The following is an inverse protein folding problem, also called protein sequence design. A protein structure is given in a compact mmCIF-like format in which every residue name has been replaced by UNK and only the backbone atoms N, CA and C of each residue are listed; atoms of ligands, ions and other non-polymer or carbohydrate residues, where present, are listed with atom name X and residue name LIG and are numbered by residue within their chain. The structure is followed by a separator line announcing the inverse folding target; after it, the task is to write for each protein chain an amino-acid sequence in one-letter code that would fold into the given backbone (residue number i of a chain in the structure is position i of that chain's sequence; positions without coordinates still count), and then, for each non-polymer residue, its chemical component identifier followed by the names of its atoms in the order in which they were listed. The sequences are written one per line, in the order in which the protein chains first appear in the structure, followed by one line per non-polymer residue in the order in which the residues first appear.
data_IF_544014888165
#
_entry.id   IF_544014888165
#
_cell.length_a   1.000
_cell.length_b   1.000
_cell.length_c   1.000
_cell.angle_alpha   90.00
_cell.angle_beta   90.00
_cell.angle_gamma   90.00
#
_symmetry.space_group_name_H-M   'P 1'
#
loop_
_entity.id
_entity.type
_entity.pdbx_description
1 polymer ?
#
# COMPACT_ATOMS: atom_id res chain seq x y z
N UNK A 1 -53.13 -61.06 10.57
CA UNK A 1 -54.29 -61.92 10.81
C UNK A 1 -53.60 -63.54 10.82
N UNK A 2 -54.48 -64.02 11.56
CA UNK A 2 -54.31 -65.72 11.94
C UNK A 2 -56.02 -65.83 10.82
N UNK A 3 -55.65 -66.64 9.83
CA UNK A 3 -57.37 -67.31 9.38
C UNK A 3 -57.19 -68.36 10.01
N UNK A 4 -58.40 -68.03 10.93
CA UNK A 4 -59.14 -69.37 12.03
C UNK A 4 -59.21 -70.22 11.22
N UNK A 5 -58.55 -71.53 11.30
CA UNK A 5 -58.50 -72.12 10.84
C UNK A 5 -59.45 -73.43 11.29
N UNK A 6 -60.85 -73.95 11.19
CA UNK A 6 -61.52 -74.37 11.93
C UNK A 6 -61.55 -75.85 11.91
N UNK A 7 -60.83 -76.77 12.47
CA UNK A 7 -60.50 -77.98 12.50
C UNK A 7 -61.93 -79.23 12.64
N UNK A 8 -61.72 -80.19 12.00
CA UNK A 8 -62.69 -80.98 12.61
C UNK A 8 -63.03 -81.49 14.23
N UNK A 9 -63.55 -81.67 14.37
CA UNK A 9 -63.47 -82.75 15.87
C UNK A 9 -63.12 -83.74 16.33
N UNK A 10 -63.39 -84.36 15.38
CA UNK A 10 -63.46 -85.86 15.13
C UNK A 10 -61.69 -86.25 14.46
N UNK A 11 -61.07 -85.75 13.42
CA UNK A 11 -60.21 -86.07 13.20
C UNK A 11 -58.83 -84.89 13.30
N UNK A 12 -59.40 -83.36 13.39
CA UNK A 12 -58.43 -82.14 13.80
C UNK A 12 -58.31 -82.18 11.96
N UNK A 13 -58.33 -82.54 11.21
CA UNK A 13 -58.37 -82.16 9.73
C UNK A 13 -58.53 -80.52 9.41
N UNK A 14 -58.55 -79.90 8.58
CA UNK A 14 -59.16 -78.51 8.17
C UNK A 14 -60.44 -78.56 7.38
N UNK A 15 -61.59 -78.20 8.00
CA UNK A 15 -63.22 -77.80 7.68
C UNK A 15 -63.10 -77.35 6.34
N UNK A 16 -63.78 -77.14 5.08
CA UNK A 16 -64.09 -76.65 3.99
C UNK A 16 -65.50 -76.37 4.01
N UNK A 17 -65.95 -75.11 2.86
CA UNK A 17 -67.80 -75.03 3.07
C UNK A 17 -67.72 -75.69 1.84
N UNK A 18 -69.15 -76.41 2.07
CA UNK A 18 -69.61 -76.86 0.84
C UNK A 18 -71.22 -76.53 1.11
N UNK A 19 -71.95 -75.99 0.10
CA UNK A 19 -73.80 -75.90 0.42
C UNK A 19 -74.10 -75.50 1.73
N UNK A 20 -73.13 -74.36 2.41
CA UNK A 20 -73.41 -73.86 2.97
C UNK A 20 -73.15 -74.72 4.62
N UNK A 21 -72.65 -75.95 4.58
CA UNK A 21 -72.11 -76.88 5.87
C UNK A 21 -70.79 -76.77 5.81
N UNK A 22 -70.15 -77.06 7.18
CA UNK A 22 -68.54 -77.18 7.41
C UNK A 22 -68.37 -78.68 7.13
N UNK A 23 -68.15 -79.02 6.28
CA UNK A 23 -67.69 -80.67 5.91
C UNK A 23 -66.01 -80.79 5.75
N UNK A 24 -65.96 -81.74 6.54
CA UNK A 24 -64.45 -82.52 7.17
C UNK A 24 -64.45 -83.61 5.79
N UNK A 25 -63.23 -83.14 4.77
CA UNK A 25 -62.83 -84.06 3.52
C UNK A 25 -62.41 -85.46 4.02
N UNK A 26 -61.96 -85.74 5.35
CA UNK A 26 -61.22 -86.48 5.72
C UNK A 26 -62.03 -87.87 6.30
N UNK A 27 -63.24 -87.45 7.20
CA UNK A 27 -63.85 -88.46 7.69
C UNK A 27 -65.62 -87.92 7.76
N UNK A 28 -65.96 -87.30 6.57
CA UNK A 28 -66.94 -86.49 6.29
C UNK A 28 -67.84 -86.32 7.20
N UNK A 29 -67.66 -86.05 8.51
CA UNK A 29 -68.27 -85.26 9.83
C UNK A 29 -68.85 -84.25 8.93
N UNK A 30 -69.97 -84.41 9.30
CA UNK A 30 -70.74 -82.54 8.85
C UNK A 30 -70.89 -82.00 10.15
N UNK A 31 -70.70 -80.77 10.38
CA UNK A 31 -70.48 -79.82 11.02
C UNK A 31 -72.00 -78.77 11.12
N UNK A 32 -72.91 -78.52 11.86
CA UNK A 32 -73.45 -78.01 11.42
C UNK A 32 -73.60 -76.43 12.41
N UNK A 33 -73.50 -74.97 11.19
CA UNK A 33 -72.94 -74.28 12.24
C UNK A 33 -74.04 -73.33 12.43
N UNK A 34 -74.44 -73.40 14.19
CA UNK A 34 -75.61 -72.53 15.01
C UNK A 34 -75.41 -71.42 14.12
N UNK A 35 -76.40 -71.20 13.75
CA UNK A 35 -76.92 -69.89 12.90
C UNK A 35 -77.11 -68.35 13.46
N UNK A 36 -76.35 -68.50 14.77
CA UNK A 36 -76.27 -67.09 15.80
C UNK A 36 -74.93 -66.92 15.91
N UNK A 37 -73.81 -67.86 15.66
CA UNK A 37 -72.90 -67.11 16.26
C UNK A 37 -71.32 -67.06 15.13
N UNK A 38 -71.91 -67.14 13.96
CA UNK A 38 -70.33 -67.54 12.83
C UNK A 38 -71.23 -66.78 11.25
N UNK A 39 -71.99 -66.12 11.40
CA UNK A 39 -71.82 -65.96 9.96
C UNK A 39 -70.77 -65.13 9.33
N UNK A 40 -69.93 -64.27 10.54
CA UNK A 40 -68.48 -63.58 10.20
C UNK A 40 -67.88 -63.96 9.36
N UNK A 41 -67.85 -65.37 10.17
CA UNK A 41 -66.75 -66.52 9.81
C UNK A 41 -66.68 -67.46 8.41
N UNK A 42 -67.64 -67.37 8.13
CA UNK A 42 -68.12 -67.95 6.46
C UNK A 42 -68.15 -66.89 6.08
N UNK A 43 -68.24 -65.81 6.34
CA UNK A 43 -68.12 -64.80 4.85
C UNK A 43 -66.98 -64.10 5.01
N UNK A 44 -65.77 -64.22 6.07
CA UNK A 44 -64.28 -64.12 5.71
C UNK A 44 -63.80 -65.12 5.18
N UNK A 45 -64.34 -66.34 4.90
CA UNK A 45 -63.97 -67.76 3.97
C UNK A 45 -64.36 -67.91 2.36
N UNK A 46 -65.60 -67.01 2.34
CA UNK A 46 -66.00 -66.99 0.86
C UNK A 46 -65.29 -65.57 0.32
N UNK A 47 -65.07 -64.84 1.09
CA UNK A 47 -64.56 -63.70 0.33
C UNK A 47 -62.90 -63.81 0.54
N UNK A 48 -62.23 -64.70 1.10
CA UNK A 48 -60.55 -64.69 1.48
C UNK A 48 -59.61 -64.28 0.91
N UNK A 49 -59.87 -64.46 -0.58
CA UNK A 49 -58.82 -63.60 -1.88
C UNK A 49 -59.00 -62.48 -1.95
N UNK A 50 -60.27 -61.54 -1.72
CA UNK A 50 -60.44 -60.87 -1.80
C UNK A 50 -60.07 -59.57 -0.36
N UNK A 51 -60.25 -59.96 0.51
CA UNK A 51 -59.07 -59.44 1.75
C UNK A 51 -57.83 -59.51 1.63
N UNK A 52 -57.41 -60.67 0.64
CA UNK A 52 -55.73 -60.58 0.67
C UNK A 52 -55.49 -59.70 -0.89
N UNK A 53 -56.05 -59.25 -1.45
CA UNK A 53 -56.06 -58.32 -2.13
C UNK A 53 -55.75 -57.21 -1.73
N UNK A 54 -57.12 -56.95 -1.19
CA UNK A 54 -56.54 -55.45 -0.57
C UNK A 54 -55.78 -55.40 0.73
N UNK A 55 -55.48 -56.67 1.21
CA UNK A 55 -54.13 -56.31 2.21
C UNK A 55 -53.04 -56.09 1.53
N UNK A 56 -53.00 -56.65 -0.41
CA UNK A 56 -51.55 -56.29 -0.61
C UNK A 56 -51.66 -55.47 -0.87
N UNK A 57 -52.53 -54.59 -1.72
CA UNK A 57 -52.63 -53.49 -2.18
C UNK A 57 -52.42 -52.51 -1.09
N UNK A 58 -53.39 -52.61 -0.36
CA UNK A 58 -52.51 -51.86 1.52
C UNK A 58 -51.16 -51.49 1.71
N UNK A 59 -50.87 -52.75 1.46
CA UNK A 59 -49.64 -52.72 1.61
C UNK A 59 -48.39 -51.67 0.58
N UNK A 60 -48.85 -52.37 -0.58
CA UNK A 60 -48.37 -51.90 -1.36
C UNK A 60 -48.31 -50.23 -1.89
N UNK A 61 -49.61 -49.40 -1.19
CA UNK A 61 -49.48 -47.94 -1.05
C UNK A 61 -48.17 -47.60 0.16
N UNK A 62 -49.05 -48.39 1.01
CA UNK A 62 -48.07 -48.09 2.61
C UNK A 62 -46.11 -48.24 2.24
N UNK A 63 -46.12 -48.74 0.89
CA UNK A 63 -44.45 -49.15 1.11
C UNK A 63 -44.22 -47.99 0.02
N UNK A 64 -45.12 -47.63 -0.94
CA UNK A 64 -45.22 -46.51 -1.81
C UNK A 64 -44.71 -44.76 -1.11
N UNK A 65 -45.52 -45.03 -0.06
CA UNK A 65 -45.62 -43.63 0.91
C UNK A 65 -44.35 -43.53 1.74
N UNK A 66 -43.84 -44.82 2.24
CA UNK A 66 -42.88 -45.08 3.07
C UNK A 66 -41.11 -44.37 2.16
N UNK A 67 -41.36 -45.30 0.76
CA UNK A 67 -40.69 -44.75 -0.21
C UNK A 67 -40.41 -43.34 -0.52
N UNK A 68 -41.58 -42.29 -0.69
CA UNK A 68 -41.58 -41.01 -0.75
C UNK A 68 -41.46 -40.45 0.59
N UNK A 69 -41.44 -40.54 1.97
CA UNK A 69 -41.29 -40.23 3.05
C UNK A 69 -39.33 -40.11 2.95
N UNK A 70 -38.94 -41.70 3.26
CA UNK A 70 -37.44 -41.69 2.90
C UNK A 70 -36.58 -40.59 1.88
N UNK A 71 -37.40 -40.32 0.56
CA UNK A 71 -36.65 -40.13 -0.07
C UNK A 71 -36.36 -38.42 0.13
N UNK A 72 -37.93 -37.74 0.42
CA UNK A 72 -37.79 -36.34 1.04
C UNK A 72 -37.14 -36.18 2.12
N UNK A 73 -36.90 -37.37 3.03
CA UNK A 73 -35.50 -37.13 4.53
C UNK A 73 -34.53 -37.07 3.70
N UNK A 74 -34.40 -37.66 2.78
CA UNK A 74 -32.87 -37.25 2.22
C UNK A 74 -32.33 -36.31 1.64
N UNK A 75 -33.35 -35.94 0.97
CA UNK A 75 -33.57 -34.39 0.03
C UNK A 75 -33.32 -33.62 1.52
N UNK A 76 -33.57 -33.43 2.64
CA UNK A 76 -33.89 -32.35 3.41
C UNK A 76 -32.55 -32.32 4.31
N UNK A 77 -31.82 -34.01 4.40
CA UNK A 77 -30.74 -34.23 4.93
C UNK A 77 -29.77 -33.18 4.33
N UNK A 78 -29.73 -33.78 2.69
CA UNK A 78 -28.37 -33.43 1.69
C UNK A 78 -28.53 -31.66 1.76
N UNK A 79 -29.77 -30.83 1.68
CA UNK A 79 -30.13 -29.54 1.85
C UNK A 79 -29.39 -29.18 2.93
N UNK A 80 -29.61 -29.40 4.77
CA UNK A 80 -29.42 -29.51 5.69
C UNK A 80 -27.52 -29.22 5.69
N UNK A 81 -27.24 -30.28 5.15
CA UNK A 81 -25.62 -30.44 4.99
C UNK A 81 -25.37 -29.78 4.30
N UNK A 82 -25.50 -28.79 2.96
CA UNK A 82 -25.17 -27.73 2.11
C UNK A 82 -25.46 -26.80 2.83
N UNK A 83 -26.19 -26.17 3.26
CA UNK A 83 -25.85 -25.12 4.07
C UNK A 83 -25.21 -24.93 5.76
N UNK A 84 -24.74 -26.35 5.89
CA UNK A 84 -23.85 -26.37 7.24
C UNK A 84 -22.66 -25.81 6.86
N UNK A 85 -22.36 -27.06 5.18
CA UNK A 85 -20.84 -26.60 4.75
C UNK A 85 -20.83 -25.00 4.18
N UNK A 86 -21.60 -24.88 3.64
CA UNK A 86 -21.91 -22.76 3.44
C UNK A 86 -21.50 -22.23 4.47
N UNK A 87 -21.95 -22.33 5.62
CA UNK A 87 -22.19 -21.88 6.82
C UNK A 87 -20.81 -21.61 7.57
N UNK A 88 -19.74 -23.44 7.11
CA UNK A 88 -18.63 -23.66 7.29
C UNK A 88 -17.63 -22.73 6.81
N UNK A 89 -17.92 -22.59 5.58
CA UNK A 89 -17.11 -21.90 4.50
C UNK A 89 -17.27 -20.04 4.94
N UNK A 90 -18.00 -19.35 4.77
CA UNK A 90 -18.02 -18.37 5.24
C UNK A 90 -17.35 -17.82 6.67
N UNK A 91 -17.77 -18.86 7.93
CA UNK A 91 -16.99 -18.80 8.78
C UNK A 91 -15.65 -18.84 8.89
N UNK A 92 -14.78 -19.35 8.10
CA UNK A 92 -13.71 -19.26 7.27
C UNK A 92 -12.75 -18.76 7.22
N UNK A 93 -13.72 -18.25 5.96
CA UNK A 93 -12.99 -16.96 5.09
C UNK A 93 -13.79 -15.40 5.90
N UNK A 94 -14.72 -15.23 6.75
CA UNK A 94 -14.69 -14.17 7.81
C UNK A 94 -13.58 -14.14 8.24
N UNK A 95 -13.08 -15.34 9.06
CA UNK A 95 -11.85 -15.30 10.28
C UNK A 95 -10.68 -14.87 9.43
N UNK A 96 -10.37 -15.20 8.25
CA UNK A 96 -9.11 -14.95 6.96
C UNK A 96 -8.99 -13.76 6.87
N UNK A 97 -10.50 -12.92 6.40
CA UNK A 97 -10.45 -11.80 6.37
C UNK A 97 -10.02 -11.05 7.83
N UNK A 98 -10.42 -11.03 8.86
CA UNK A 98 -10.49 -10.16 10.22
C UNK A 98 -9.06 -10.60 10.57
N UNK A 99 -8.47 -11.86 10.24
CA UNK A 99 -6.63 -11.59 10.43
C UNK A 99 -5.86 -11.11 9.53
N UNK A 100 -6.17 -11.16 8.05
CA UNK A 100 -5.92 -10.03 7.14
C UNK A 100 -5.60 -8.45 7.64
N UNK A 101 -6.78 -7.96 7.98
CA UNK A 101 -7.00 -6.76 8.92
C UNK A 101 -6.19 -6.49 9.61
N UNK A 102 -6.48 -7.33 10.98
CA UNK A 102 -5.39 -7.55 11.74
C UNK A 102 -3.84 -6.59 11.51
N UNK A 103 -3.58 -7.73 10.56
CA UNK A 103 -2.52 -7.60 9.99
C UNK A 103 -1.80 -6.32 9.28
N UNK A 104 -2.78 -5.79 8.56
CA UNK A 104 -2.37 -5.07 7.94
C UNK A 104 -2.74 -3.30 9.11
N UNK A 105 -3.57 -3.40 10.00
CA UNK A 105 -3.94 -2.46 10.99
C UNK A 105 -2.38 -2.39 11.83
N UNK A 106 -1.29 -3.68 12.19
CA UNK A 106 -0.42 -3.92 12.64
C UNK A 106 1.04 -3.35 11.92
N UNK A 107 0.66 -3.64 10.83
CA UNK A 107 1.89 -3.44 10.02
C UNK A 107 1.93 -1.47 9.63
N UNK A 108 0.50 -1.22 9.58
CA UNK A 108 0.55 0.43 9.65
C UNK A 108 1.10 1.32 10.85
N UNK A 109 0.84 0.90 11.91
CA UNK A 109 1.26 1.08 13.18
C UNK A 109 2.93 1.00 13.26
N UNK A 110 3.03 -0.47 12.42
CA UNK A 110 5.10 -0.09 12.77
C UNK A 110 5.66 1.30 11.73
N UNK A 111 4.73 1.11 10.65
CA UNK A 111 5.50 2.11 9.70
C UNK A 111 5.34 3.62 10.16
N UNK A 112 4.00 4.03 10.74
CA UNK A 112 3.72 5.09 10.88
C UNK A 112 4.41 5.41 12.51
N UNK A 113 5.09 4.05 13.06
CA UNK A 113 6.21 4.27 14.44
C UNK A 113 7.48 4.73 13.81
N UNK A 114 7.87 4.23 12.66
CA UNK A 114 9.27 4.14 12.14
C UNK A 114 9.47 5.15 11.57
N UNK A 115 8.17 6.00 10.63
CA UNK A 115 8.03 7.11 10.23
C UNK A 115 8.36 8.44 10.90
N UNK A 116 7.51 8.28 12.25
CA UNK A 116 7.88 9.07 13.60
C UNK A 116 9.35 9.27 14.32
N UNK A 117 9.70 8.13 13.80
CA UNK A 117 11.25 8.00 14.99
C UNK A 117 12.41 8.62 14.14
N UNK A 118 12.12 8.35 12.95
CA UNK A 118 13.09 9.06 11.94
C UNK A 118 12.99 10.34 11.72
N UNK A 119 11.21 10.97 11.66
CA UNK A 119 11.08 12.77 12.05
C UNK A 119 12.36 13.47 13.43
N UNK A 120 11.20 12.67 14.42
CA UNK A 120 11.92 13.00 15.69
C UNK A 120 13.43 12.93 15.90
N UNK A 121 14.31 11.75 15.00
CA UNK A 121 15.73 11.91 14.97
C UNK A 121 16.25 12.96 14.19
N UNK A 122 15.63 13.32 13.09
CA UNK A 122 16.23 14.08 12.27
C UNK A 122 16.18 16.09 12.75
N UNK A 123 14.64 15.83 13.43
CA UNK A 123 14.02 17.13 14.37
C UNK A 123 15.12 17.04 15.12
N UNK A 124 15.88 16.43 16.07
CA UNK A 124 16.78 16.52 17.20
C UNK A 124 17.90 16.88 16.23
N UNK A 125 18.12 16.34 15.63
CA UNK A 125 19.76 16.40 14.71
C UNK A 125 19.29 18.34 14.57
N UNK A 126 18.74 18.83 13.73
CA UNK A 126 18.09 20.48 13.30
C UNK A 126 18.46 20.69 14.41
N UNK A 127 17.99 20.56 15.80
CA UNK A 127 17.75 21.43 16.68
C UNK A 127 19.56 21.19 17.26
N UNK A 128 20.24 20.23 17.12
CA UNK A 128 21.69 20.12 17.83
C UNK A 128 22.36 20.76 16.62
N UNK A 129 21.82 20.99 15.15
CA UNK A 129 22.92 21.68 14.92
C UNK A 129 22.21 23.11 14.54
N UNK A 130 21.40 23.23 14.76
CA UNK A 130 21.18 24.97 15.15
C UNK A 130 21.33 25.67 16.87
N UNK A 131 21.62 24.62 17.46
CA UNK A 131 22.27 24.93 18.62
C UNK A 131 23.96 24.67 18.41
N UNK A 132 24.52 24.46 17.38
CA UNK A 132 26.07 23.89 17.36
C UNK A 132 26.04 25.31 16.35
N UNK A 133 25.28 25.72 15.70
CA UNK A 133 25.12 26.69 15.22
C UNK A 133 25.05 28.33 15.65
N UNK A 134 24.39 28.18 16.94
CA UNK A 134 23.78 29.61 17.28
C UNK A 134 25.29 28.81 18.10
N UNK A 135 25.83 28.32 18.73
CA UNK A 135 27.05 28.60 19.67
C UNK A 135 28.28 28.94 18.95
N UNK A 136 28.47 28.65 17.47
CA UNK A 136 29.36 28.86 16.90
C UNK A 136 29.57 30.34 16.51
N UNK A 137 28.48 31.20 16.26
CA UNK A 137 27.85 32.24 16.13
C UNK A 137 28.43 33.23 17.27
N UNK A 138 27.91 32.67 18.33
CA UNK A 138 28.18 33.34 20.15
C UNK A 138 29.77 33.51 19.84
N UNK A 139 30.45 32.53 19.61
CA UNK A 139 32.13 32.31 19.59
C UNK A 139 32.64 32.65 18.30
N UNK A 140 32.06 33.34 17.35
CA UNK A 140 32.89 33.97 16.46
C UNK A 140 33.01 35.35 17.05
N UNK A 141 34.55 35.69 16.53
CA UNK A 141 35.08 36.73 16.92
C UNK A 141 33.98 38.44 16.15
N UNK A 142 34.00 39.55 16.84
CA UNK A 142 32.68 40.70 16.32
C UNK A 142 33.68 40.29 14.80
N UNK A 143 32.49 40.54 14.05
CA UNK A 143 32.56 40.60 12.62
C UNK A 143 33.30 41.38 12.16
N UNK A 144 34.83 41.03 11.46
CA UNK A 144 35.69 42.19 10.99
C UNK A 144 35.20 41.83 9.50
N UNK A 145 34.36 42.87 9.20
CA UNK A 145 33.46 42.95 7.54
C UNK A 145 34.74 43.18 6.85
N UNK A 146 34.86 42.58 5.91
CA UNK A 146 35.80 42.28 4.96
C UNK A 146 35.81 43.11 3.87
N UNK A 147 36.78 44.07 3.39
CA UNK A 147 36.43 45.04 2.96
C UNK A 147 36.65 44.50 1.31
N UNK A 148 36.47 45.42 0.11
CA UNK A 148 36.92 44.81 -1.17
C UNK A 148 38.61 45.24 -1.44
N UNK A 149 38.95 45.95 -0.62
CA UNK A 149 40.66 45.93 -0.87
C UNK A 149 41.07 44.97 -0.19
N UNK A 150 40.79 44.31 0.89
CA UNK A 150 41.48 43.44 1.47
C UNK A 150 41.07 42.21 0.96
N UNK A 151 39.98 42.12 0.31
CA UNK A 151 40.17 40.41 -0.34
C UNK A 151 40.77 40.51 -1.71
N UNK A 152 40.79 41.56 -2.75
CA UNK A 152 41.43 41.58 -3.57
C UNK A 152 43.56 41.79 -3.16
N UNK A 153 43.45 42.53 -2.19
CA UNK A 153 44.87 42.58 -1.88
C UNK A 153 45.36 41.11 -1.57
N UNK A 154 44.52 39.64 -1.10
CA UNK A 154 44.89 38.49 -1.45
C UNK A 154 44.92 37.56 -2.58
N UNK A 155 45.83 37.69 -3.36
CA UNK A 155 45.61 37.77 -4.88
C UNK A 155 45.50 35.81 -4.67
N UNK A 156 45.93 35.22 -3.47
CA UNK A 156 46.24 33.94 -3.88
C UNK A 156 45.41 33.37 -3.15
N UNK A 157 44.80 34.21 -2.42
CA UNK A 157 43.12 33.20 -1.22
C UNK A 157 42.39 33.53 -2.93
N UNK A 158 42.23 34.26 -3.66
CA UNK A 158 40.82 34.82 -5.16
C UNK A 158 41.37 33.53 -5.75
N UNK A 159 42.70 33.57 -6.08
CA UNK A 159 42.84 32.53 -7.11
C UNK A 159 42.28 30.93 -6.23
N UNK A 160 42.76 30.03 -5.47
CA UNK A 160 42.77 29.59 -4.66
C UNK A 160 40.80 29.30 -4.22
N UNK A 161 39.81 30.31 -4.00
CA UNK A 161 38.36 30.32 -4.18
C UNK A 161 37.89 30.22 -5.62
N UNK A 162 38.52 30.79 -6.48
CA UNK A 162 37.85 30.69 -8.10
C UNK A 162 37.95 29.12 -8.04
N UNK A 163 39.41 28.67 -8.42
CA UNK A 163 39.71 27.15 -8.62
C UNK A 163 39.03 26.21 -7.79
N UNK A 164 38.36 26.75 -6.17
CA UNK A 164 37.65 25.60 -5.70
C UNK A 164 36.04 25.69 -5.87
N UNK A 165 35.73 27.20 -6.57
CA UNK A 165 34.47 27.46 -7.09
C UNK A 165 34.16 26.20 -8.10
N UNK A 166 35.19 26.77 -9.17
CA UNK A 166 34.93 26.01 -10.29
C UNK A 166 35.07 24.47 -10.28
N UNK A 167 36.10 23.90 -9.49
CA UNK A 167 36.18 22.87 -8.61
C UNK A 167 34.52 21.93 -8.76
N UNK A 168 34.33 22.58 -7.78
CA UNK A 168 32.90 22.02 -7.16
C UNK A 168 31.76 22.18 -7.66
N UNK A 169 31.81 23.57 -8.86
CA UNK A 169 30.72 23.53 -10.07
C UNK A 169 30.97 22.03 -10.87
N UNK A 170 31.85 21.96 -11.09
CA UNK A 170 32.35 20.92 -12.26
C UNK A 170 31.72 19.35 -11.60
N UNK A 171 32.12 19.32 -10.39
CA UNK A 171 31.76 18.13 -9.66
C UNK A 171 30.11 17.53 -9.59
N UNK A 172 29.79 19.61 -8.97
CA UNK A 172 28.00 18.81 -9.16
C UNK A 172 27.40 18.81 -10.08
N UNK A 173 27.97 19.46 -11.17
CA UNK A 173 26.97 19.26 -12.67
C UNK A 173 27.57 17.67 -13.46
N UNK A 174 29.07 17.15 -13.12
CA UNK A 174 29.41 15.85 -13.34
C UNK A 174 28.36 15.20 -13.53
N UNK A 175 27.43 15.32 -12.60
CA UNK A 175 26.02 14.15 -12.68
C UNK A 175 25.40 15.80 -13.99
N UNK A 176 24.49 14.29 -14.62
CA UNK A 176 23.02 15.46 -15.82
C UNK A 176 22.42 15.87 -14.91
N UNK A 177 22.18 17.37 -15.03
CA UNK A 177 20.74 17.76 -14.83
C UNK A 177 19.35 17.34 -15.37
N UNK A 178 18.61 17.05 -14.45
CA UNK A 178 17.38 16.59 -15.13
C UNK A 178 16.60 17.38 -15.04
N UNK A 179 16.00 17.67 -15.87
CA UNK A 179 14.83 18.70 -15.86
C UNK A 179 13.70 17.72 -16.51
N UNK A 180 12.44 17.77 -16.26
CA UNK A 180 10.83 16.96 -16.53
C UNK A 180 10.40 18.03 -17.08
N UNK A 181 9.73 17.34 -18.67
CA UNK A 181 9.17 18.15 -19.30
C UNK A 181 7.62 16.82 -19.67
N UNK A 182 6.94 17.27 -20.48
CA UNK A 182 5.37 16.76 -20.99
C UNK A 182 5.92 15.73 -21.76
N UNK A 183 6.79 15.16 -22.64
CA UNK A 183 7.43 14.67 -22.70
C UNK A 183 8.46 13.73 -22.62
N UNK A 184 8.80 13.86 -21.53
CA UNK A 184 9.51 12.77 -20.62
C UNK A 184 10.79 13.55 -20.05
N UNK A 185 11.77 13.33 -19.41
CA UNK A 185 13.15 13.46 -18.97
C UNK A 185 14.14 14.07 -19.79
N UNK A 186 14.52 15.48 -19.89
CA UNK A 186 15.84 15.66 -20.24
C UNK A 186 16.81 15.22 -19.50
N UNK A 187 17.90 15.04 -20.24
CA UNK A 187 19.23 15.12 -19.29
C UNK A 187 20.61 15.96 -20.05
N UNK A 188 20.55 16.90 -19.52
CA UNK A 188 21.77 17.84 -19.55
C UNK A 188 23.20 17.42 -19.23
N UNK A 189 24.03 17.52 -20.23
CA UNK A 189 25.86 18.00 -19.71
C UNK A 189 26.08 18.94 -19.62
N UNK A 190 27.45 19.11 -18.97
CA UNK A 190 27.81 20.59 -19.29
C UNK A 190 28.82 20.01 -20.56
N UNK A 191 28.75 21.08 -21.88
CA UNK A 191 29.44 21.31 -22.69
C UNK A 191 31.02 21.44 -22.81
N UNK A 192 30.38 22.71 -22.40
CA UNK A 192 31.87 23.55 -22.45
C UNK A 192 32.31 23.90 -20.97
N UNK A 193 33.65 24.83 -20.59
CA UNK A 193 33.90 25.02 -19.79
C UNK A 193 33.20 26.02 -18.82
N UNK A 194 32.43 26.13 -17.48
CA UNK A 194 31.83 27.08 -17.17
C UNK A 194 32.43 28.84 -17.43
N UNK A 195 31.91 29.64 -17.66
CA UNK A 195 32.31 31.31 -17.91
C UNK A 195 32.24 31.68 -17.20
N UNK A 196 33.23 31.97 -16.08
CA UNK A 196 32.97 33.07 -14.83
C UNK A 196 32.41 34.20 -15.16
N UNK A 197 31.34 34.98 -15.15
CA UNK A 197 30.89 36.11 -15.34
C UNK A 197 31.07 37.38 -14.30
N UNK A 198 31.22 37.15 -12.77
CA UNK A 198 31.39 38.32 -12.26
C UNK A 198 31.43 37.58 -10.38
N UNK A 199 32.02 38.38 -9.79
CA UNK A 199 31.96 38.15 -8.14
C UNK A 199 31.77 38.96 -7.51
N UNK A 200 31.20 38.58 -6.43
CA UNK A 200 30.65 39.39 -5.23
C UNK A 200 31.24 39.13 -3.93
N UNK A 201 31.44 40.29 -3.66
CA UNK A 201 31.74 39.74 -1.56
C UNK A 201 30.85 40.28 -1.30
N UNK A 202 30.21 39.56 -0.79
CA UNK A 202 28.79 40.11 0.38
C UNK A 202 28.95 40.00 2.13
N UNK A 203 28.97 40.75 2.82
CA UNK A 203 29.28 41.17 3.99
C UNK A 203 27.81 41.69 4.50
N UNK A 204 27.38 40.56 5.75
CA UNK A 204 26.49 40.46 6.33
C UNK A 204 27.01 40.55 8.02
N UNK A 205 26.22 40.89 8.70
CA UNK A 205 26.54 40.77 10.36
C UNK A 205 26.36 39.30 10.66
N UNK A 206 26.14 38.35 10.08
CA UNK A 206 26.13 37.28 9.95
C UNK A 206 27.96 36.22 9.37
N UNK A 207 28.57 37.12 9.06
CA UNK A 207 29.80 36.53 8.08
C UNK A 207 29.72 37.37 6.74
N UNK A 208 31.08 36.84 6.36
CA UNK A 208 31.46 37.56 4.83
C UNK A 208 31.57 36.05 3.87
N UNK A 209 30.86 36.33 2.41
CA UNK A 209 30.87 35.24 1.67
C UNK A 209 31.66 35.99 0.36
N UNK A 210 32.08 35.03 -0.62
CA UNK A 210 32.49 35.33 -2.32
C UNK A 210 31.63 34.63 -2.84
N UNK A 211 31.04 35.25 -3.78
CA UNK A 211 29.98 34.20 -4.83
C UNK A 211 30.64 34.52 -6.55
N UNK A 212 30.61 33.50 -6.84
CA UNK A 212 31.25 33.44 -7.98
C UNK A 212 29.69 33.23 -9.30
N UNK A 213 29.55 33.96 -10.19
CA UNK A 213 28.18 33.54 -10.87
C UNK A 213 29.06 33.07 -11.92
N UNK A 214 28.65 32.12 -13.10
CA UNK A 214 28.93 31.22 -13.84
C UNK A 214 27.68 31.31 -14.98
N UNK A 215 28.13 31.23 -16.13
CA UNK A 215 27.43 30.97 -17.22
C UNK A 215 27.89 29.25 -17.62
N UNK A 216 26.77 28.74 -17.85
CA UNK A 216 26.60 27.27 -18.23
C UNK A 216 26.35 27.19 -19.46
N UNK A 217 27.15 26.34 -20.75
CA UNK A 217 26.53 25.51 -21.80
C UNK A 217 26.31 24.35 -21.64
N UNK A 218 24.87 24.17 -21.80
CA UNK A 218 24.28 22.22 -21.23
C UNK A 218 23.91 21.91 -22.28
N UNK A 219 24.44 20.88 -22.61
CA UNK A 219 23.82 19.90 -24.36
C UNK A 219 23.18 18.67 -23.40
N UNK A 220 22.10 18.46 -24.29
CA UNK A 220 21.75 16.96 -24.14
C UNK A 220 21.87 15.91 -25.36
N UNK A 221 21.75 14.98 -25.00
CA UNK A 221 22.06 13.48 -26.06
C UNK A 221 22.14 13.80 -27.30
N UNK A 222 21.01 14.18 -27.60
CA UNK A 222 20.41 14.96 -28.82
C UNK A 222 20.86 15.68 -29.38
N UNK A 223 22.19 16.54 -29.11
CA UNK A 223 22.63 17.40 -29.46
C UNK A 223 21.91 19.13 -29.38
N UNK A 224 20.93 19.34 -28.72
CA UNK A 224 20.41 20.47 -28.06
C UNK A 224 20.98 21.33 -26.85
N UNK A 225 21.35 22.51 -27.25
CA UNK A 225 22.00 23.03 -26.12
C UNK A 225 21.32 24.80 -25.89
N UNK A 226 21.34 24.69 -24.22
CA UNK A 226 20.56 25.81 -23.69
C UNK A 226 21.88 26.11 -22.58
N UNK A 227 21.60 27.80 -22.52
CA UNK A 227 22.38 28.85 -21.66
C UNK A 227 21.68 28.66 -20.46
N UNK A 228 22.69 27.99 -19.39
CA UNK A 228 22.18 27.79 -17.90
C UNK A 228 23.09 29.04 -17.25
N UNK A 229 22.68 29.49 -15.91
CA UNK A 229 23.57 30.47 -15.00
C UNK A 229 23.63 29.34 -13.57
N UNK A 230 24.75 29.34 -13.01
CA UNK A 230 24.94 29.34 -11.55
C UNK A 230 25.99 30.29 -10.62
N UNK A 231 25.63 30.05 -9.38
CA UNK A 231 26.65 30.62 -8.37
C UNK A 231 26.76 29.61 -7.69
N UNK A 232 28.20 29.74 -7.19
CA UNK A 232 28.95 28.95 -6.43
C UNK A 232 29.39 30.63 -5.43
N UNK A 233 29.09 30.04 -3.95
CA UNK A 233 29.36 30.88 -2.49
C UNK A 233 30.39 30.18 -1.83
N UNK A 234 31.92 30.86 -1.87
CA UNK A 234 32.29 30.40 -0.44
C UNK A 234 31.55 31.04 0.60
N UNK A 235 31.34 30.51 1.92
CA UNK A 235 31.14 31.24 2.95
C UNK A 235 31.85 31.67 3.77
N UNK A 236 31.30 31.93 5.03
CA UNK A 236 32.48 32.07 6.42
C UNK A 236 34.16 32.89 6.07
N UNK A 237 34.23 33.57 4.72
CA UNK A 237 35.40 34.09 4.93
C UNK A 237 35.69 35.40 5.95
N UNK A 238 36.77 35.01 6.38
CA UNK A 238 37.34 35.86 7.53
C UNK A 238 38.53 35.90 7.69
N UNK A 239 39.20 37.26 8.03
CA UNK A 239 40.72 37.71 8.24
C UNK A 239 41.63 36.41 9.77
N UNK A 240 42.55 35.85 9.56
CA UNK A 240 43.23 35.18 10.35
C UNK A 240 44.16 36.39 11.50
N UNK A 241 44.97 35.81 12.57
CA UNK A 241 45.72 36.59 13.32
C UNK A 241 46.77 37.06 12.55
N UNK A 242 47.19 36.17 11.35
CA UNK A 242 48.30 36.40 10.32
C UNK A 242 47.72 37.54 9.66
N UNK A 243 46.69 38.05 9.68
CA UNK A 243 46.25 39.23 8.56
C UNK A 243 45.88 38.46 6.63
N UNK A 244 45.67 37.18 6.84
CA UNK A 244 45.34 36.33 5.60
C UNK A 244 44.19 36.09 5.86
N UNK A 245 43.67 36.16 4.48
CA UNK A 245 41.83 35.72 4.21
C UNK A 245 41.74 34.02 4.21
N UNK A 246 41.45 33.44 5.39
CA UNK A 246 40.71 32.41 5.46
C UNK A 246 39.30 31.81 5.51
N UNK A 247 38.53 30.84 4.91
CA UNK A 247 37.54 30.14 4.96
C UNK A 247 37.35 28.94 5.73
N UNK A 248 36.48 28.74 6.55
CA UNK A 248 35.93 27.58 6.97
C UNK A 248 35.37 26.25 6.55
N UNK A 249 35.42 26.69 5.00
CA UNK A 249 35.02 25.45 4.27
C UNK A 249 33.51 25.16 3.90
N UNK A 250 32.52 25.69 4.12
CA UNK A 250 31.04 25.89 3.69
C UNK A 250 30.89 26.06 2.58
N UNK A 251 30.33 25.38 1.23
CA UNK A 251 30.60 25.44 0.11
C UNK A 251 28.92 25.54 -0.15
N UNK A 252 28.13 26.45 -0.55
CA UNK A 252 26.88 26.29 -1.36
C UNK A 252 26.90 26.44 -2.29
N UNK A 253 26.07 25.72 -3.43
CA UNK A 253 25.88 26.15 -5.00
C UNK A 253 24.43 25.98 -5.01
N UNK A 254 23.70 27.35 -5.66
CA UNK A 254 22.64 27.62 -6.31
C UNK A 254 22.52 27.63 -7.42
N UNK A 255 21.55 26.79 -8.23
CA UNK A 255 21.59 26.43 -9.42
C UNK A 255 20.69 26.90 -9.73
N UNK A 256 19.49 27.36 -10.70
CA UNK A 256 18.74 28.03 -11.29
C UNK A 256 18.77 27.77 -12.79
N UNK A 257 18.14 26.30 -13.00
CA UNK A 257 17.98 25.26 -13.87
C UNK A 257 16.67 24.97 -14.53
N UNK A 258 15.67 25.71 -12.98
CA UNK A 258 13.85 25.29 -13.23
C UNK A 258 13.67 26.55 -12.26
N UNK A 259 12.33 27.51 -12.34
CA UNK A 259 11.65 28.19 -12.03
C UNK A 259 11.42 27.26 -10.40
N UNK A 260 12.25 26.99 -9.55
CA UNK A 260 11.79 26.21 -8.44
C UNK A 260 12.92 26.56 -7.53
N UNK A 261 12.86 27.37 -6.45
CA UNK A 261 13.26 28.13 -5.11
C UNK A 261 13.54 27.23 -3.94
N UNK A 262 14.90 26.89 -3.26
CA UNK A 262 14.75 26.57 -1.55
C UNK A 262 15.89 27.31 -0.82
N UNK A 263 15.50 28.18 -0.14
CA UNK A 263 16.94 29.01 0.13
C UNK A 263 17.51 28.91 1.27
N UNK A 264 18.82 28.93 1.75
CA UNK A 264 19.29 28.54 3.19
C UNK A 264 20.25 28.61 3.42
N UNK A 265 20.91 30.44 2.89
CA UNK A 265 21.57 31.17 3.40
C UNK A 265 20.77 33.00 3.43
N UNK A 266 20.75 33.57 4.22
CA UNK A 266 20.57 35.01 4.57
C UNK A 266 19.20 35.26 3.82
N UNK A 267 18.29 35.22 4.18
CA UNK A 267 16.80 35.80 3.75
C UNK A 267 16.78 37.20 3.38
N UNK A 268 17.83 37.95 3.29
CA UNK A 268 17.91 39.63 3.09
C UNK A 268 18.75 39.72 1.57
N UNK A 269 18.71 38.91 0.60
CA UNK A 269 19.91 39.18 -0.41
C UNK A 269 19.10 38.73 -2.22
N UNK A 270 18.55 39.29 -3.04
CA UNK A 270 18.18 39.14 -4.00
C UNK A 270 19.09 38.66 -5.38
N UNK A 271 19.60 37.37 -4.72
CA UNK A 271 20.38 36.78 -5.96
C UNK A 271 20.06 36.85 -7.62
N UNK A 272 18.53 36.74 -7.69
CA UNK A 272 18.06 37.12 -8.85
C UNK A 272 18.01 38.38 -9.58
N UNK A 273 17.54 39.20 -8.42
CA UNK A 273 18.29 41.01 -9.27
C UNK A 273 19.19 40.79 -9.65
N UNK A 274 20.48 40.23 -9.10
CA UNK A 274 21.77 40.03 -9.20
C UNK A 274 22.00 39.31 -10.30
N UNK A 275 21.57 38.30 -10.61
CA UNK A 275 21.83 37.50 -11.98
C UNK A 275 21.28 38.42 -13.11
N UNK A 276 19.91 38.85 -12.59
CA UNK A 276 18.85 39.29 -13.89
C UNK A 276 19.91 40.37 -14.40
N UNK A 277 20.39 41.93 -12.95
CA UNK A 277 20.94 42.64 -13.88
C UNK A 277 22.81 42.48 -14.62
N UNK A 278 23.40 41.41 -14.24
CA UNK A 278 24.24 40.25 -15.00
C UNK A 278 23.93 40.26 -16.31
N UNK A 279 22.71 39.33 -16.43
CA UNK A 279 22.36 39.26 -17.61
C UNK A 279 21.77 40.33 -18.58
N UNK A 280 21.07 41.70 -18.32
CA UNK A 280 20.91 42.42 -18.62
C UNK A 280 21.54 43.17 -18.76
N UNK A 281 23.00 43.37 -18.04
CA UNK A 281 24.41 44.40 -18.20
C UNK A 281 23.86 45.62 -17.61
N UNK A 282 22.91 45.39 -16.72
CA UNK A 282 22.89 46.80 -16.26
C UNK A 282 23.96 46.69 -15.44
N UNK A 283 24.27 48.18 -14.53
CA UNK A 283 24.76 49.25 -13.89
C UNK A 283 24.17 48.36 -12.70
N UNK A 284 24.92 47.50 -11.92
CA UNK A 284 24.54 46.86 -10.91
C UNK A 284 24.54 48.42 -9.58
N UNK A 285 23.52 48.71 -8.87
CA UNK A 285 23.22 49.64 -8.24
C UNK A 285 24.29 49.48 -7.08
N UNK A 286 25.43 50.50 -7.14
CA UNK A 286 26.68 51.00 -5.88
C UNK A 286 25.96 50.77 -4.41
N UNK A 287 24.75 51.51 -3.94
CA UNK A 287 24.27 51.44 -2.95
C UNK A 287 23.78 50.18 -2.07
N UNK A 288 23.40 49.02 -3.54
CA UNK A 288 22.76 47.87 -2.64
C UNK A 288 24.08 46.97 -3.11
N UNK A 289 25.12 46.52 -1.67
CA UNK A 289 26.47 45.90 -1.62
C UNK A 289 25.97 44.97 -2.53
N UNK A 290 26.46 45.25 -3.37
CA UNK A 290 26.70 44.42 -4.58
C UNK A 290 28.22 45.30 -5.93
N UNK A 291 29.35 44.65 -5.33
CA UNK A 291 30.50 45.09 -5.71
C UNK A 291 30.56 44.13 -7.03
N UNK A 292 30.49 45.07 -8.15
CA UNK A 292 30.72 44.59 -9.93
C UNK A 292 32.15 44.75 -10.13
N UNK A 293 32.57 43.26 -10.47
CA UNK A 293 33.81 43.66 -10.85
C UNK A 293 33.84 44.45 -12.82
N UNK A 294 33.98 45.40 -12.83
CA UNK A 294 34.98 45.70 -14.72
C UNK A 294 36.01 45.06 -14.59
N UNK A 295 36.42 44.38 -15.35
CA UNK A 295 37.49 43.80 -15.67
C UNK A 295 38.54 45.02 -16.88
#
# INVERSE_FOLDING_TARGET
MKLVVMNCKNCNAPLHLVDGKLVCEYCNSITEIEKDSNNEAIERIANAEEYIRRSLDQKKVNLQQHYQELEAQKLEKEAYEEKLKKARHLRSMLKTIVRMVIMLVVLAAIVAGMIYLVKKSDDKKKEQEAARYEEMMRNKPETYRLTKTELLSDDAFMKEAEKMALKYLKEDHAGSIYEATDDGLNIWSLEQEPELLEKYLITTDRGNGVYFFYKLVLETGDGQTKEGYDCVVISDIFMNKNGKIQSDGEYWIHSETSDTYDFYFGLDFDLVSMRNDIIEKKKADENKLYFVFDL
#
